data_IF_384006100271
#
_entry.id   IF_384006100271
#
_cell.length_a   1.000
_cell.length_b   1.000
_cell.length_c   1.000
_cell.angle_alpha   90.00
_cell.angle_beta   90.00
_cell.angle_gamma   90.00
#
_symmetry.space_group_name_H-M   'P 1'
#
loop_
_entity.id
_entity.type
_entity.pdbx_description
1 polymer ?
#
# COMPACT_ATOMS: atom_id res chain seq x y z
N UNK A 1 -29.11 9.31 5.50
CA UNK A 1 -28.17 10.22 6.63
C UNK A 1 -27.65 8.26 7.58
N UNK A 2 -28.50 7.89 7.68
CA UNK A 2 -28.24 5.75 8.17
C UNK A 2 -26.59 5.18 7.89
N UNK A 3 -27.03 5.41 6.00
CA UNK A 3 -25.90 5.03 5.76
C UNK A 3 -24.17 6.19 6.27
N UNK A 4 -24.64 7.25 5.93
CA UNK A 4 -23.25 8.43 6.14
C UNK A 4 -22.90 7.71 7.42
N UNK A 5 -23.56 7.83 8.08
CA UNK A 5 -23.17 7.78 10.20
C UNK A 5 -23.22 6.79 10.69
N UNK A 6 -23.22 5.41 9.40
CA UNK A 6 -23.00 3.63 9.75
C UNK A 6 -21.44 3.64 8.75
N UNK A 7 -20.95 4.87 8.00
CA UNK A 7 -19.86 4.27 7.44
C UNK A 7 -19.06 4.98 8.42
N UNK A 8 -19.17 6.21 9.10
CA UNK A 8 -18.63 7.25 9.86
C UNK A 8 -18.28 6.02 11.22
N UNK A 9 -19.15 5.33 11.94
CA UNK A 9 -19.03 5.07 12.79
C UNK A 9 -18.45 3.52 12.46
N UNK A 10 -18.64 2.75 11.51
CA UNK A 10 -17.68 1.94 11.45
C UNK A 10 -16.27 2.27 11.04
N UNK A 11 -15.91 3.00 10.40
CA UNK A 11 -14.37 3.51 10.28
C UNK A 11 -13.88 3.96 11.72
N UNK A 12 -14.53 4.34 12.58
CA UNK A 12 -14.37 4.86 13.57
C UNK A 12 -14.15 3.45 14.79
N UNK A 13 -14.65 2.43 14.89
CA UNK A 13 -14.62 1.38 15.37
C UNK A 13 -13.56 0.24 15.08
N UNK A 14 -12.85 0.62 13.40
CA UNK A 14 -11.87 0.02 12.85
C UNK A 14 -10.91 0.67 13.51
N UNK A 15 -10.46 1.69 13.63
CA UNK A 15 -9.43 2.54 14.11
C UNK A 15 -9.43 2.40 15.75
N UNK A 16 -10.28 2.51 16.22
CA UNK A 16 -10.02 1.75 17.81
C UNK A 16 -9.85 0.70 18.00
N UNK A 17 -10.03 -0.68 16.97
CA UNK A 17 -9.48 -2.20 16.76
C UNK A 17 -8.30 -1.69 16.58
N UNK A 18 -8.09 -1.34 15.02
CA UNK A 18 -6.36 -1.50 15.01
C UNK A 18 -5.02 -0.52 16.09
N UNK A 19 -5.79 0.40 16.86
CA UNK A 19 -5.14 0.67 18.05
C UNK A 19 -5.24 0.00 19.43
N UNK A 20 -6.33 -1.07 19.59
CA UNK A 20 -6.74 -1.94 20.84
C UNK A 20 -5.67 -3.31 20.42
N UNK A 21 -5.82 -4.07 19.24
CA UNK A 21 -5.39 -5.32 19.40
C UNK A 21 -4.38 -5.45 19.06
N UNK A 22 -3.31 -4.62 18.68
CA UNK A 22 -2.22 -4.54 18.89
C UNK A 22 -1.71 -3.79 20.49
N UNK A 23 -2.11 -3.15 20.98
CA UNK A 23 -1.87 -2.83 22.29
C UNK A 23 -2.06 -3.40 23.48
N UNK A 24 -3.12 -4.29 23.45
CA UNK A 24 -3.61 -5.57 24.23
C UNK A 24 -2.45 -6.74 23.72
N UNK A 25 -2.36 -6.96 22.80
CA UNK A 25 -1.11 -8.26 22.26
C UNK A 25 0.04 -8.07 23.11
N UNK A 26 0.68 -6.58 22.79
CA UNK A 26 2.02 -6.10 23.88
C UNK A 26 2.49 -6.19 25.06
N UNK A 27 0.63 -5.78 26.00
CA UNK A 27 0.48 -5.72 27.18
C UNK A 27 0.77 -7.42 27.64
N UNK A 28 -0.15 -8.04 27.04
CA UNK A 28 -0.08 -9.44 27.19
C UNK A 28 1.16 -10.41 26.72
N UNK A 29 2.29 -9.82 26.04
CA UNK A 29 3.44 -10.73 25.86
C UNK A 29 5.02 -9.67 26.70
N UNK A 30 4.71 -9.24 27.45
CA UNK A 30 5.81 -8.19 28.50
C UNK A 30 7.16 -9.28 28.57
N UNK A 31 7.25 -10.70 28.61
CA UNK A 31 8.09 -11.59 28.77
C UNK A 31 8.92 -11.32 26.91
N UNK A 32 8.68 -10.96 25.48
CA UNK A 32 9.40 -11.47 24.55
C UNK A 32 9.98 -9.36 24.28
N UNK A 33 9.08 -8.45 24.50
CA UNK A 33 9.51 -6.99 24.80
C UNK A 33 10.64 -6.68 25.51
N UNK A 34 11.32 -5.98 24.79
CA UNK A 34 12.37 -5.11 26.15
C UNK A 34 12.10 -4.38 26.83
N UNK A 35 12.15 -4.55 28.31
CA UNK A 35 11.78 -3.51 29.59
C UNK A 35 11.44 -2.09 28.78
N UNK A 36 12.07 -1.71 28.65
CA UNK A 36 12.37 -0.20 28.41
C UNK A 36 11.60 -0.14 26.65
N UNK A 37 11.01 -1.01 26.11
CA UNK A 37 10.36 -0.90 24.54
C UNK A 37 9.34 0.09 24.94
N UNK A 38 8.15 0.44 25.56
CA UNK A 38 7.47 0.78 25.95
C UNK A 38 6.88 1.51 27.12
N UNK A 39 7.62 3.11 26.88
CA UNK A 39 7.45 4.13 27.93
C UNK A 39 6.37 5.16 27.78
N UNK A 40 6.24 5.73 28.65
CA UNK A 40 5.37 6.88 28.41
C UNK A 40 6.23 8.16 27.95
N UNK A 41 6.22 8.65 27.41
CA UNK A 41 6.34 10.17 26.63
C UNK A 41 7.30 10.73 27.45
N UNK A 42 8.71 10.73 27.17
CA UNK A 42 9.81 11.38 28.24
C UNK A 42 10.61 12.40 27.30
N UNK A 43 11.51 13.23 27.82
CA UNK A 43 12.23 14.31 26.78
C UNK A 43 13.08 13.36 26.20
N UNK A 44 13.17 12.16 26.81
CA UNK A 44 14.19 11.21 25.58
C UNK A 44 13.61 10.51 24.56
N UNK A 45 11.77 10.99 24.29
CA UNK A 45 11.33 10.72 23.42
C UNK A 45 11.13 11.65 21.94
N UNK A 46 11.99 12.95 22.30
CA UNK A 46 12.10 13.93 21.85
C UNK A 46 13.36 14.44 20.82
N UNK A 47 14.10 13.61 21.44
CA UNK A 47 15.58 13.46 20.76
C UNK A 47 15.49 12.38 19.38
N UNK A 48 16.43 13.04 18.51
CA UNK A 48 16.34 12.39 17.33
C UNK A 48 15.61 13.12 16.16
N UNK A 49 14.06 13.75 16.36
CA UNK A 49 13.27 13.99 15.99
C UNK A 49 13.37 15.14 15.00
N UNK A 50 14.37 15.63 15.14
CA UNK A 50 14.96 16.71 14.02
C UNK A 50 15.52 15.89 12.68
N UNK A 51 16.20 14.86 13.30
CA UNK A 51 16.68 14.18 12.20
C UNK A 51 15.75 12.97 11.66
N UNK A 52 14.54 12.85 11.97
CA UNK A 52 13.81 11.76 11.38
C UNK A 52 12.50 12.51 10.60
N UNK A 53 12.27 13.81 11.64
CA UNK A 53 11.52 15.00 10.63
C UNK A 53 12.45 15.30 9.15
N UNK A 54 13.82 15.06 9.02
CA UNK A 54 14.31 15.60 8.17
C UNK A 54 14.70 14.52 6.76
N UNK A 55 14.19 13.35 7.22
CA UNK A 55 14.03 12.28 6.14
C UNK A 55 12.60 11.87 5.82
N UNK A 56 11.88 12.11 6.71
CA UNK A 56 9.97 12.26 7.14
C UNK A 56 9.44 12.75 6.02
N UNK A 57 9.48 14.00 6.31
CA UNK A 57 9.25 15.26 5.48
C UNK A 57 9.19 15.05 3.82
N UNK A 58 10.69 14.86 3.69
CA UNK A 58 11.13 14.57 1.85
C UNK A 58 9.83 13.52 1.61
N UNK A 59 10.01 12.26 2.66
CA UNK A 59 9.39 10.89 2.27
C UNK A 59 7.70 11.07 2.03
N UNK A 60 7.08 11.91 3.15
CA UNK A 60 5.52 12.48 2.94
C UNK A 60 5.36 13.01 1.46
N UNK A 61 6.17 14.32 1.28
CA UNK A 61 5.67 15.04 0.38
C UNK A 61 6.08 14.44 -0.74
N UNK A 62 7.14 12.87 -1.53
CA UNK A 62 6.76 12.48 -2.21
C UNK A 62 5.50 11.60 -2.41
N UNK A 63 5.65 11.03 -1.66
CA UNK A 63 4.06 9.77 -1.50
C UNK A 63 2.57 10.82 -1.45
N UNK A 64 3.07 11.89 -1.17
CA UNK A 64 1.45 12.82 -0.79
C UNK A 64 1.07 13.65 -2.29
N UNK A 65 2.40 14.01 -3.11
CA UNK A 65 2.75 14.22 -4.33
C UNK A 65 2.20 12.59 -5.58
N UNK A 66 2.62 11.85 -5.67
CA UNK A 66 2.09 10.72 -5.75
C UNK A 66 0.44 10.58 -5.93
N UNK A 67 -0.38 10.93 -4.51
CA UNK A 67 -1.37 10.66 -4.46
C UNK A 67 -2.42 11.67 -4.89
N UNK A 68 -1.76 12.91 -4.59
CA UNK A 68 -2.44 13.78 -5.49
C UNK A 68 -2.73 13.90 -6.97
N UNK A 69 -1.46 13.37 -7.57
CA UNK A 69 -1.58 13.09 -9.06
C UNK A 69 -2.44 12.25 -9.01
N UNK A 70 -3.20 11.04 -9.22
CA UNK A 70 -4.11 10.19 -9.07
C UNK A 70 -5.14 10.76 -9.24
N UNK A 71 -5.15 11.74 -8.05
CA UNK A 71 -6.75 12.74 -7.56
C UNK A 71 -6.47 13.28 -8.92
N UNK A 72 -5.80 14.17 -9.10
CA UNK A 72 -5.52 14.84 -10.44
C UNK A 72 -6.11 14.31 -11.49
N UNK A 73 -6.04 13.04 -11.85
CA UNK A 73 -6.04 12.38 -13.31
C UNK A 73 -7.63 11.60 -13.23
N UNK A 74 -8.15 11.16 -11.38
CA UNK A 74 -9.62 10.68 -11.44
C UNK A 74 -10.38 12.55 -11.60
N UNK A 75 -10.12 13.39 -10.97
CA UNK A 75 -10.82 14.76 -11.39
C UNK A 75 -10.68 15.30 -12.94
N UNK A 76 -10.05 14.87 -13.43
CA UNK A 76 -10.09 14.98 -15.57
C UNK A 76 -10.50 14.23 -15.99
N UNK A 77 -11.13 13.00 -15.38
CA UNK A 77 -11.92 12.05 -16.11
C UNK A 77 -13.22 12.45 -15.61
N UNK A 78 -13.59 12.96 -13.99
CA UNK A 78 -14.66 13.49 -14.23
C UNK A 78 -15.01 14.62 -14.94
N UNK A 79 -14.21 15.63 -15.56
CA UNK A 79 -14.55 16.98 -16.68
C UNK A 79 -14.78 16.28 -18.08
N UNK A 80 -13.93 15.04 -18.32
CA UNK A 80 -14.17 14.69 -19.84
C UNK A 80 -15.47 13.99 -19.85
N UNK A 81 -16.43 13.07 -18.67
CA UNK A 81 -17.47 12.40 -18.71
C UNK A 81 -17.63 11.24 -17.43
N UNK A 82 -19.01 10.99 -17.57
CA UNK A 82 -19.22 9.88 -16.27
C UNK A 82 -18.89 8.86 -16.10
N UNK A 83 -19.03 8.34 -17.35
CA UNK A 83 -18.18 7.06 -18.24
C UNK A 83 -16.89 6.69 -18.15
N UNK A 84 -16.36 7.65 -18.67
CA UNK A 84 -14.58 8.28 -17.88
C UNK A 84 -14.38 8.16 -16.72
N UNK A 85 -14.81 8.65 -15.72
CA UNK A 85 -14.78 8.94 -14.16
C UNK A 85 -15.05 7.42 -13.76
N UNK A 86 -16.34 6.73 -14.07
CA UNK A 86 -16.66 5.63 -13.59
C UNK A 86 -15.29 4.56 -14.06
N UNK A 87 -15.07 4.83 -15.22
CA UNK A 87 -14.03 3.50 -16.04
C UNK A 87 -12.45 4.06 -14.86
N UNK A 88 -11.91 4.88 -14.91
CA UNK A 88 -10.90 5.48 -14.00
C UNK A 88 -11.18 5.45 -12.81
N UNK A 89 -12.40 5.30 -12.04
CA UNK A 89 -12.13 5.08 -10.63
C UNK A 89 -12.00 3.42 -10.41
N UNK A 90 -12.87 2.85 -11.02
CA UNK A 90 -12.74 1.22 -11.34
C UNK A 90 -11.47 1.00 -11.58
N UNK A 91 -10.77 1.02 -12.64
CA UNK A 91 -9.10 0.97 -12.72
C UNK A 91 -8.52 1.19 -11.39
N UNK A 92 -8.48 2.25 -10.94
CA UNK A 92 -7.99 2.63 -9.37
C UNK A 92 -7.95 1.87 -8.38
N UNK A 93 -9.47 1.83 -8.04
CA UNK A 93 -9.81 0.75 -7.33
C UNK A 93 -8.66 -0.63 -7.37
N UNK A 94 -8.78 -1.02 -8.55
CA UNK A 94 -8.26 -2.77 -8.29
C UNK A 94 -6.93 -2.65 -8.55
N UNK A 95 -6.14 -1.29 -9.04
CA UNK A 95 -5.07 -0.96 -8.63
C UNK A 95 -5.04 -1.12 -7.44
N UNK A 96 -5.03 -0.03 -6.46
CA UNK A 96 -4.81 -0.23 -5.05
C UNK A 96 -5.31 -1.54 -4.45
N UNK A 97 -5.64 -2.46 -4.83
CA UNK A 97 -6.46 -3.95 -4.38
C UNK A 97 -4.78 -4.81 -4.29
N UNK A 98 -4.31 -4.22 -5.77
CA UNK A 98 -3.01 -5.64 -6.09
C UNK A 98 -1.79 -4.91 -5.46
N UNK A 99 -1.67 -3.36 -5.71
CA UNK A 99 -0.68 -2.59 -5.18
C UNK A 99 -0.50 -3.08 -3.28
N UNK A 100 -1.94 -2.84 -2.20
CA UNK A 100 -1.60 -3.78 -1.05
C UNK A 100 -0.96 -5.10 -0.87
N UNK A 101 -1.26 -5.39 -1.68
CA UNK A 101 -0.02 -7.34 -1.86
C UNK A 101 1.25 -6.79 -1.73
N UNK A 102 1.82 -6.09 -3.12
CA UNK A 102 2.89 -5.56 -2.96
C UNK A 102 3.62 -4.76 -1.62
N UNK A 103 3.05 -3.84 -1.13
CA UNK A 103 2.97 -3.34 0.15
C UNK A 103 3.24 -3.94 1.17
N UNK A 104 2.36 -5.06 1.52
CA UNK A 104 2.34 -5.84 2.54
C UNK A 104 3.52 -7.07 2.42
N UNK A 105 4.33 -7.03 1.42
CA UNK A 105 5.48 -7.64 1.34
C UNK A 105 6.59 -6.89 1.35
N UNK A 106 6.50 -5.82 1.22
CA UNK A 106 7.81 -4.60 1.41
C UNK A 106 8.12 -4.18 2.88
N UNK A 107 6.43 -4.53 3.49
CA UNK A 107 6.75 -4.48 4.98
C UNK A 107 6.99 -5.38 5.90
N UNK A 108 6.99 -6.64 5.09
CA UNK A 108 7.70 -8.48 5.69
C UNK A 108 9.17 -8.38 5.58
N UNK A 109 9.41 -7.86 3.93
CA UNK A 109 10.95 -7.85 3.63
C UNK A 109 11.72 -6.94 4.63
N UNK A 110 10.95 -5.70 4.97
CA UNK A 110 12.13 -4.47 5.88
C UNK A 110 11.74 -5.17 7.08
N UNK A 111 11.32 -5.89 7.53
CA UNK A 111 10.83 -6.48 8.91
C UNK A 111 12.34 -7.46 9.05
N UNK A 112 12.12 -8.65 8.35
CA UNK A 112 13.40 -9.55 8.11
C UNK A 112 14.96 -8.84 7.79
N UNK A 113 14.94 -8.08 6.85
CA UNK A 113 16.10 -7.34 6.37
C UNK A 113 16.95 -6.87 8.05
N UNK A 114 15.76 -5.58 8.28
CA UNK A 114 16.13 -5.00 9.61
C UNK A 114 16.60 -5.57 10.90
N UNK A 115 15.69 -7.15 10.75
CA UNK A 115 16.02 -7.63 12.26
C UNK A 115 17.25 -8.81 11.94
N UNK A 116 17.75 -9.15 10.63
CA UNK A 116 18.48 -9.75 10.75
C UNK A 116 20.10 -9.15 10.69
N UNK A 117 19.93 -7.85 9.67
CA UNK A 117 20.75 -6.76 10.01
C UNK A 117 21.43 -6.08 11.37
N UNK A 118 20.41 -6.19 12.27
CA UNK A 118 20.33 -5.58 13.86
C UNK A 118 21.08 -7.02 14.72
N UNK A 119 20.66 -8.61 13.97
CA UNK A 119 21.35 -9.49 14.76
C UNK A 119 22.72 -9.56 14.44
N UNK A 120 23.51 -8.79 13.64
CA UNK A 120 24.63 -8.62 12.77
C UNK A 120 24.72 -10.37 12.09
N UNK A 121 23.84 -10.55 11.13
CA UNK A 121 23.69 -12.02 10.83
C UNK A 121 23.38 -11.01 8.55
N UNK A 122 25.14 -10.30 8.33
CA UNK A 122 24.35 -10.05 7.38
C UNK A 122 24.73 -11.34 5.98
N UNK A 123 24.21 -12.54 5.87
CA UNK A 123 24.58 -13.13 4.85
C UNK A 123 23.18 -13.52 4.85
N UNK A 124 22.26 -14.24 6.18
CA UNK A 124 20.57 -13.97 5.93
C UNK A 124 20.00 -12.71 5.61
N UNK A 125 20.40 -11.54 5.87
CA UNK A 125 19.87 -10.11 5.30
C UNK A 125 20.02 -9.94 3.68
N UNK A 126 21.40 -10.61 3.37
CA UNK A 126 21.67 -10.48 1.84
C UNK A 126 20.36 -11.73 1.23
N UNK A 127 19.90 -12.62 1.80
CA UNK A 127 19.78 -13.83 0.94
C UNK A 127 17.92 -12.85 1.15
N UNK A 128 17.46 -12.96 2.12
CA UNK A 128 16.11 -11.81 2.31
C UNK A 128 16.23 -10.77 1.29
N UNK A 129 17.40 -10.29 0.80
CA UNK A 129 16.82 -9.27 0.11
C UNK A 129 17.06 -9.24 -1.37
N UNK A 130 17.95 -10.77 -1.72
CA UNK A 130 17.50 -11.19 -2.89
C UNK A 130 16.26 -11.95 -3.40
N UNK A 131 15.71 -12.24 -2.28
CA UNK A 131 14.37 -13.04 -2.71
C UNK A 131 13.59 -12.00 -2.58
N UNK A 132 13.39 -10.34 -1.91
CA UNK A 132 12.82 -9.53 -2.51
C UNK A 132 12.49 -9.09 -3.60
N UNK A 133 14.41 -9.12 -4.27
CA UNK A 133 14.36 -8.67 -5.49
C UNK A 133 13.93 -9.01 -6.46
N UNK A 134 13.88 -10.99 -6.41
CA UNK A 134 13.45 -11.82 -7.45
C UNK A 134 12.04 -11.58 -7.31
N UNK A 135 11.12 -11.45 -6.12
CA UNK A 135 9.43 -11.21 -5.88
C UNK A 135 9.41 -10.41 -7.12
N UNK A 136 10.02 -9.15 -6.33
CA UNK A 136 9.44 -7.14 -7.31
C UNK A 136 9.59 -7.17 -8.84
N UNK A 137 10.64 -8.97 -9.17
CA UNK A 137 10.66 -8.69 -10.95
C UNK A 137 9.34 -9.44 -11.24
N UNK A 138 9.21 -10.77 -10.53
CA UNK A 138 8.27 -12.03 -10.95
C UNK A 138 6.80 -12.09 -10.65
N UNK A 139 6.40 -11.35 -9.48
CA UNK A 139 4.89 -10.56 -8.81
C UNK A 139 3.78 -9.58 -10.15
N UNK A 140 4.60 -8.94 -10.81
CA UNK A 140 3.82 -7.92 -11.65
C UNK A 140 3.60 -9.29 -12.51
N UNK A 141 4.20 -9.69 -12.69
CA UNK A 141 3.63 -10.35 -14.07
C UNK A 141 2.70 -11.63 -14.04
N UNK A 142 2.91 -12.17 -12.47
CA UNK A 142 1.80 -13.23 -12.29
C UNK A 142 0.53 -12.91 -12.14
N UNK A 143 0.38 -11.15 -11.04
CA UNK A 143 -0.76 -10.91 -11.55
C UNK A 143 -1.49 -9.88 -12.80
N UNK A 144 -0.66 -9.04 -13.30
CA UNK A 144 -0.56 -8.73 -14.13
C UNK A 144 -0.79 -9.49 -15.73
N UNK A 145 -0.84 -10.74 -16.07
CA UNK A 145 -0.38 -11.45 -17.00
C UNK A 145 -2.26 -11.57 -16.89
N UNK A 146 -2.59 -12.36 -15.86
CA UNK A 146 -4.35 -12.80 -15.61
C UNK A 146 -5.10 -11.85 -15.89
N UNK A 147 -4.82 -10.49 -15.07
CA UNK A 147 -5.94 -9.18 -15.47
C UNK A 147 -5.86 -8.58 -16.70
N UNK A 148 -4.72 -9.06 -17.37
CA UNK A 148 -5.10 -8.28 -19.01
C UNK A 148 -6.09 -9.18 -19.92
N UNK A 149 -5.35 -10.54 -19.56
CA UNK A 149 -6.34 -11.72 -19.63
C UNK A 149 -7.71 -11.18 -19.89
N UNK A 150 -8.19 -11.50 -18.21
CA UNK A 150 -9.49 -11.04 -18.25
C UNK A 150 -10.07 -9.76 -17.83
N UNK A 151 -9.14 -8.67 -18.24
CA UNK A 151 -9.60 -7.49 -18.14
C UNK A 151 -11.77 -7.04 -18.41
N UNK A 152 -12.01 -7.35 -19.42
CA UNK A 152 -13.46 -7.21 -19.66
C UNK A 152 -14.32 -8.01 -18.95
N UNK A 153 -13.71 -9.43 -18.02
CA UNK A 153 -14.88 -9.63 -17.38
C UNK A 153 -14.44 -9.33 -15.71
N UNK A 154 -13.52 -8.90 -15.84
CA UNK A 154 -13.11 -7.75 -14.56
C UNK A 154 -13.83 -6.51 -14.21
N UNK A 155 -14.18 -5.96 -15.26
CA UNK A 155 -15.37 -4.84 -15.49
C UNK A 155 -16.66 -5.08 -15.06
N UNK A 156 -17.22 -6.11 -15.54
CA UNK A 156 -18.31 -6.56 -15.23
C UNK A 156 -18.52 -6.73 -13.44
N UNK A 157 -17.57 -7.13 -12.65
CA UNK A 157 -17.72 -7.15 -11.61
C UNK A 157 -17.95 -5.99 -10.76
N UNK A 158 -17.65 -4.57 -11.45
CA UNK A 158 -18.21 -3.51 -10.97
C UNK A 158 -19.57 -2.72 -11.68
N UNK A 159 -19.61 -2.74 -12.66
CA UNK A 159 -20.94 -2.08 -13.35
C UNK A 159 -21.61 -3.38 -14.64
N UNK A 160 -22.46 -3.44 -14.72
CA UNK A 160 -23.52 -4.23 -15.71
C UNK A 160 -23.50 -3.01 -17.38
N UNK A 161 -22.87 -2.01 -17.16
CA UNK A 161 -22.91 -0.83 -18.15
C UNK A 161 -21.67 -1.25 -19.33
N UNK A 162 -22.15 -1.86 -20.18
CA UNK A 162 -21.02 -2.31 -21.56
C UNK A 162 -20.20 -1.21 -22.01
N UNK A 163 -20.80 0.05 -21.75
CA UNK A 163 -20.11 1.40 -22.23
C UNK A 163 -18.88 1.22 -21.48
N UNK A 164 -18.77 1.54 -20.35
CA UNK A 164 -17.84 1.46 -19.06
C UNK A 164 -17.04 0.14 -19.28
N UNK A 165 -17.38 -0.42 -19.36
CA UNK A 165 -16.83 -2.17 -19.42
C UNK A 165 -15.58 -2.38 -20.54
N UNK A 166 -16.39 -1.68 -21.81
CA UNK A 166 -15.51 -1.35 -23.20
C UNK A 166 -13.87 -0.38 -22.95
N UNK A 167 -14.43 0.88 -21.81
CA UNK A 167 -13.40 1.67 -21.69
C UNK A 167 -12.71 1.30 -20.52
N UNK A 168 -12.89 0.76 -19.53
CA UNK A 168 -11.85 0.00 -18.80
C UNK A 168 -11.48 -0.99 -19.79
N UNK A 169 -11.66 -1.75 -20.30
CA UNK A 169 -11.08 -2.96 -20.83
C UNK A 169 -9.79 -2.91 -21.96
N UNK A 170 -10.15 -0.94 -22.40
CA UNK A 170 -9.27 -0.54 -23.43
C UNK A 170 -8.00 0.23 -22.96
N UNK A 171 -8.42 1.02 -21.44
CA UNK A 171 -7.85 1.77 -20.66
C UNK A 171 -6.73 0.79 -19.83
N UNK A 172 -7.18 -0.61 -19.53
CA UNK A 172 -6.57 -1.69 -18.42
C UNK A 172 -5.02 -1.85 -18.96
N UNK A 173 -4.74 -2.33 -19.93
CA UNK A 173 -2.93 -2.57 -20.23
C UNK A 173 -2.45 -0.87 -19.72
N UNK A 174 -2.77 0.34 -19.95
CA UNK A 174 -1.94 1.38 -20.05
C UNK A 174 -2.05 1.31 -18.23
N UNK A 175 -2.86 1.43 -17.39
CA UNK A 175 -3.24 1.52 -16.32
C UNK A 175 -1.78 -0.37 -15.10
N UNK A 176 -1.77 -1.51 -16.29
CA UNK A 176 -1.25 -2.68 -15.84
C UNK A 176 0.33 -2.18 -16.07
N UNK A 177 0.89 -0.96 -16.85
CA UNK A 177 2.37 -0.67 -17.16
C UNK A 177 2.44 0.09 -16.07
N UNK A 178 1.66 1.46 -16.12
CA UNK A 178 1.78 2.09 -14.74
C UNK A 178 2.18 1.95 -13.74
N UNK A 179 1.44 0.59 -12.63
CA UNK A 179 1.35 0.08 -11.79
C UNK A 179 2.63 -0.78 -12.00
N UNK A 180 3.22 -1.19 -12.98
CA UNK A 180 4.06 -2.36 -12.98
C UNK A 180 5.51 -1.52 -11.96
N UNK A 181 5.52 -0.30 -12.83
CA UNK A 181 6.80 0.40 -11.24
C UNK A 181 6.72 0.31 -10.24
N UNK A 182 5.31 0.73 -9.62
CA UNK A 182 4.55 1.09 -8.45
C UNK A 182 4.62 -0.20 -7.70
N UNK A 183 4.55 -1.43 -8.13
CA UNK A 183 4.61 -2.75 -7.75
C UNK A 183 6.00 -3.18 -7.14
N UNK A 184 6.95 -2.91 -7.95
CA UNK A 184 8.20 -2.97 -8.03
C UNK A 184 8.67 -1.78 -6.78
N UNK A 185 8.61 -0.56 -6.96
CA UNK A 185 9.04 0.41 -5.58
C UNK A 185 8.09 -0.28 -4.49
N UNK A 186 6.71 -0.31 -4.71
CA UNK A 186 6.30 -1.06 -3.12
C UNK A 186 7.21 -1.90 -2.49
N UNK A 187 7.93 -3.10 -3.56
CA UNK A 187 8.16 -3.89 -2.89
C UNK A 187 9.93 -3.80 -2.68
N UNK A 188 10.47 -2.93 -3.44
CA UNK A 188 11.97 -2.98 -3.36
C UNK A 188 12.43 -1.54 -1.85
N UNK A 189 10.91 -0.87 -1.87
CA UNK A 189 11.25 0.31 -0.62
C UNK A 189 11.27 -0.37 0.58
N UNK A 190 10.74 -1.98 0.93
CA UNK A 190 11.00 -2.34 2.16
C UNK A 190 12.33 -2.76 2.38
N UNK A 191 13.07 -3.26 1.24
CA UNK A 191 15.04 -4.08 1.52
C UNK A 191 16.01 -2.84 1.55
N UNK A 192 15.31 -1.72 1.15
CA UNK A 192 16.37 -0.50 1.07
C UNK A 192 16.20 0.01 2.97
#
# INVERSE_FOLDING_TARGET
DLSFKGVACATLVTYAMNFALPTVYITLRKSAVKEDSWHFISKDSFKGIMEYLRYGIPSMIMVCLEYWAFEFIMIMSGLVGEYELAACSILFNMGSLINSIAIGFGLASNTFIGNNLGANIPETAKMYLNISFLFSLIFPFIIGIPMYIFRYKVGYIFTDDENVVSLVGYAFPVMILLNFGDYIQGILQGAI
#
